data_IF_054921799728
#
_entry.id   IF_054921799728
#
_cell.length_a   1.000
_cell.length_b   1.000
_cell.length_c   1.000
_cell.angle_alpha   90.00
_cell.angle_beta   90.00
_cell.angle_gamma   90.00
#
_symmetry.space_group_name_H-M   'P 1'
#
loop_
_entity.id
_entity.type
_entity.pdbx_description
1 polymer ?
#
# COMPACT_ATOMS: atom_id res chain seq x y z
N UNK A 1 -1.36 15.26 -42.09
CA UNK A 1 -0.53 13.81 -42.10
C UNK A 1 -0.69 13.06 -40.33
N UNK A 2 -1.42 12.79 -40.34
CA UNK A 2 -1.03 12.16 -38.19
C UNK A 2 -0.15 11.09 -38.53
N UNK A 3 0.68 11.50 -37.41
CA UNK A 3 1.49 10.49 -37.07
C UNK A 3 1.22 9.50 -36.02
N UNK A 4 0.67 8.30 -36.16
CA UNK A 4 0.29 7.53 -35.99
C UNK A 4 1.52 6.68 -34.93
N UNK A 5 1.59 7.30 -33.69
CA UNK A 5 2.22 6.86 -32.41
C UNK A 5 2.27 5.88 -32.46
N UNK A 6 3.52 4.45 -32.25
CA UNK A 6 3.30 3.28 -32.31
C UNK A 6 2.85 2.72 -30.96
N UNK A 7 1.91 2.64 -30.39
CA UNK A 7 1.35 2.75 -29.15
C UNK A 7 2.10 1.70 -28.52
N UNK A 8 3.00 0.59 -29.02
CA UNK A 8 3.18 -0.76 -28.13
C UNK A 8 4.99 -0.77 -28.06
N UNK A 9 5.85 0.32 -28.38
CA UNK A 9 6.89 0.23 -27.74
C UNK A 9 7.10 0.69 -26.89
N UNK A 10 7.52 0.27 -25.70
CA UNK A 10 8.06 0.78 -24.61
C UNK A 10 9.75 0.56 -24.64
N UNK A 11 10.43 1.45 -24.43
CA UNK A 11 11.72 1.65 -24.56
C UNK A 11 12.68 0.53 -25.85
N UNK A 12 11.73 1.00 -26.80
CA UNK A 12 12.33 0.14 -28.40
C UNK A 12 11.47 -1.61 -28.29
N UNK A 13 11.51 -2.16 -26.73
CA UNK A 13 11.19 -3.31 -27.06
C UNK A 13 9.47 -2.98 -27.43
N UNK A 14 9.22 -4.28 -28.48
CA UNK A 14 7.80 -4.08 -28.63
C UNK A 14 6.90 -5.18 -28.01
N UNK A 15 6.07 -4.90 -26.83
CA UNK A 15 5.24 -5.25 -25.69
C UNK A 15 4.15 -6.28 -26.95
N UNK A 16 4.21 -6.92 -28.02
CA UNK A 16 3.28 -7.86 -28.61
C UNK A 16 3.98 -9.11 -28.69
N UNK A 17 5.36 -9.06 -28.07
CA UNK A 17 6.72 -10.77 -28.38
C UNK A 17 7.38 -10.93 -27.09
N UNK A 18 7.15 -9.95 -26.33
CA UNK A 18 7.70 -10.03 -24.88
C UNK A 18 7.31 -11.49 -24.06
N UNK A 19 5.46 -11.60 -24.03
CA UNK A 19 5.07 -12.66 -23.69
C UNK A 19 5.90 -14.26 -24.12
N UNK A 20 5.94 -14.07 -25.64
CA UNK A 20 6.40 -15.13 -26.30
C UNK A 20 7.61 -15.40 -26.27
N UNK A 21 8.77 -14.22 -25.87
CA UNK A 21 9.86 -14.26 -25.83
C UNK A 21 10.34 -14.62 -24.69
N UNK A 22 8.85 -14.11 -23.53
CA UNK A 22 9.69 -14.94 -22.37
C UNK A 22 9.05 -16.35 -22.05
N UNK A 23 8.21 -16.61 -22.81
CA UNK A 23 8.05 -18.20 -22.99
C UNK A 23 9.14 -18.76 -23.83
N UNK A 24 9.26 -18.31 -24.80
CA UNK A 24 10.59 -19.26 -25.25
C UNK A 24 12.38 -19.24 -24.22
N UNK A 25 12.29 -18.00 -23.75
CA UNK A 25 13.32 -18.41 -22.74
C UNK A 25 12.97 -19.15 -21.31
N UNK A 26 11.82 -19.67 -20.67
CA UNK A 26 11.40 -20.50 -20.22
C UNK A 26 11.53 -21.22 -20.97
N UNK A 27 10.47 -22.04 -22.23
CA UNK A 27 11.35 -23.26 -22.78
C UNK A 27 12.36 -23.79 -22.93
N UNK A 28 13.44 -22.02 -23.43
CA UNK A 28 14.48 -22.55 -23.57
C UNK A 28 15.21 -23.32 -22.15
N UNK A 29 15.26 -22.32 -21.35
CA UNK A 29 16.00 -22.35 -19.87
C UNK A 29 15.24 -23.89 -19.19
N UNK A 30 13.90 -24.68 -19.69
CA UNK A 30 13.44 -25.24 -19.03
C UNK A 30 13.63 -27.15 -19.56
N UNK A 31 13.93 -26.98 -20.71
CA UNK A 31 14.07 -27.82 -22.04
C UNK A 31 15.42 -28.06 -23.01
N UNK A 32 16.23 -26.99 -22.41
CA UNK A 32 17.31 -26.98 -23.32
C UNK A 32 18.37 -27.81 -22.78
N UNK A 33 18.86 -28.98 -23.37
CA UNK A 33 20.71 -29.92 -22.61
C UNK A 33 21.00 -29.40 -21.86
N UNK A 34 21.92 -27.85 -22.14
CA UNK A 34 22.22 -27.47 -21.27
C UNK A 34 21.69 -26.40 -20.24
N UNK A 35 20.90 -26.60 -19.76
CA UNK A 35 20.29 -25.98 -18.86
C UNK A 35 20.85 -26.26 -17.55
N UNK A 36 20.78 -25.86 -16.05
CA UNK A 36 21.37 -25.91 -15.05
C UNK A 36 19.97 -26.79 -14.65
N UNK A 37 18.85 -26.56 -15.01
CA UNK A 37 17.53 -26.70 -14.33
C UNK A 37 17.68 -28.34 -14.57
N UNK A 38 17.70 -28.65 -16.03
CA UNK A 38 17.51 -29.97 -16.52
C UNK A 38 19.12 -30.61 -15.80
N UNK A 39 20.22 -29.87 -15.48
CA UNK A 39 21.29 -31.53 -14.81
C UNK A 39 20.54 -31.82 -12.79
N UNK A 40 19.80 -30.57 -12.52
CA UNK A 40 19.62 -31.07 -11.20
C UNK A 40 18.11 -31.63 -10.97
N UNK A 41 17.30 -31.68 -12.33
CA UNK A 41 16.43 -32.62 -12.32
C UNK A 41 16.11 -34.09 -13.27
N UNK A 42 17.37 -34.03 -13.86
CA UNK A 42 17.41 -35.60 -14.85
C UNK A 42 18.06 -36.66 -13.95
N UNK A 43 17.30 -37.71 -14.31
CA UNK A 43 17.90 -38.95 -14.15
C UNK A 43 18.67 -39.49 -14.31
N UNK A 44 19.51 -39.87 -12.92
CA UNK A 44 20.65 -40.82 -13.13
C UNK A 44 21.05 -42.10 -13.87
N UNK A 45 21.71 -41.82 -14.50
CA UNK A 45 21.95 -42.63 -15.67
C UNK A 45 23.22 -43.55 -15.70
N UNK A 46 23.02 -45.30 -15.37
CA UNK A 46 24.52 -45.73 -15.53
C UNK A 46 25.38 -46.11 -16.70
N UNK A 47 26.53 -45.52 -16.84
CA UNK A 47 26.63 -45.83 -18.62
C UNK A 47 27.76 -46.88 -18.10
N UNK A 48 27.82 -47.70 -19.23
CA UNK A 48 28.28 -48.95 -19.67
C UNK A 48 29.60 -48.53 -20.14
N UNK A 49 30.87 -48.52 -19.87
CA UNK A 49 31.99 -48.48 -21.28
C UNK A 49 32.76 -49.50 -21.31
N UNK A 50 32.22 -50.84 -21.80
CA UNK A 50 32.54 -52.06 -22.05
C UNK A 50 32.38 -53.21 -20.38
N UNK A 51 33.36 -52.83 -20.10
CA UNK A 51 33.31 -53.62 -18.31
C UNK A 51 33.44 -52.68 -17.35
N UNK A 52 33.81 -51.45 -17.65
CA UNK A 52 33.64 -50.57 -16.73
C UNK A 52 32.59 -49.95 -16.45
N UNK A 53 31.73 -49.49 -15.02
CA UNK A 53 30.38 -48.10 -15.21
C UNK A 53 30.69 -47.13 -14.52
N UNK A 54 30.35 -46.40 -14.79
CA UNK A 54 30.05 -44.86 -14.61
C UNK A 54 29.04 -44.40 -14.20
N UNK A 55 28.35 -43.64 -12.82
CA UNK A 55 27.02 -42.63 -12.65
C UNK A 55 27.22 -41.69 -13.86
N UNK A 56 26.56 -41.20 -14.51
CA UNK A 56 26.18 -39.55 -15.10
C UNK A 56 25.15 -39.01 -14.66
N UNK A 57 24.78 -37.47 -14.28
CA UNK A 57 23.33 -37.07 -14.19
C UNK A 57 23.49 -35.89 -14.75
N UNK A 58 23.00 -35.62 -15.98
CA UNK A 58 23.05 -33.94 -16.52
C UNK A 58 24.21 -33.52 -17.03
N UNK A 59 25.18 -34.78 -17.69
CA UNK A 59 25.76 -34.80 -18.49
C UNK A 59 27.17 -34.82 -17.76
N UNK A 60 27.36 -34.58 -16.51
CA UNK A 60 28.47 -34.62 -15.74
C UNK A 60 28.84 -36.27 -15.04
N UNK A 61 29.71 -36.81 -14.73
CA UNK A 61 29.60 -37.77 -13.62
C UNK A 61 29.43 -37.92 -12.75
N UNK A 62 28.92 -38.20 -11.96
CA UNK A 62 28.73 -38.50 -9.88
C UNK A 62 29.83 -39.53 -9.64
N UNK A 63 30.08 -39.18 -8.57
CA UNK A 63 31.49 -39.72 -7.67
C UNK A 63 30.40 -40.22 -6.51
N UNK A 64 29.52 -40.42 -6.42
CA UNK A 64 28.52 -40.84 -5.53
C UNK A 64 28.23 -42.89 -6.11
N UNK A 65 28.21 -43.12 -4.58
CA UNK A 65 28.58 -44.74 -4.63
C UNK A 65 27.02 -45.07 -5.17
N UNK A 66 26.92 -46.33 -5.79
CA UNK A 66 26.14 -46.95 -6.53
C UNK A 66 24.46 -47.59 -5.61
N UNK A 67 24.60 -46.94 -4.49
CA UNK A 67 23.62 -46.94 -3.53
C UNK A 67 22.08 -47.53 -4.10
N UNK A 68 21.66 -46.21 -4.46
CA UNK A 68 20.41 -46.45 -5.58
C UNK A 68 20.88 -47.17 -7.15
N UNK A 69 20.29 -48.17 -7.60
CA UNK A 69 20.48 -48.71 -8.70
C UNK A 69 19.35 -47.90 -9.81
N UNK A 70 20.13 -47.01 -10.59
CA UNK A 70 19.82 -46.15 -10.99
C UNK A 70 18.51 -46.78 -12.11
N UNK A 71 17.23 -46.18 -12.34
CA UNK A 71 16.27 -46.23 -13.43
C UNK A 71 17.05 -46.40 -14.49
N UNK A 72 17.68 -46.16 -15.22
CA UNK A 72 17.71 -45.92 -16.69
C UNK A 72 19.74 -46.36 -16.62
N UNK A 73 19.68 -47.15 -17.86
CA UNK A 73 21.29 -47.66 -18.26
C UNK A 73 21.43 -47.22 -20.14
N UNK A 74 22.72 -46.84 -19.88
CA UNK A 74 22.99 -46.47 -21.24
C UNK A 74 24.59 -47.07 -21.65
N UNK A 75 24.64 -47.82 -23.05
CA UNK A 75 25.69 -48.31 -23.13
C UNK A 75 26.88 -47.25 -24.38
N UNK A 76 28.00 -47.14 -23.88
CA UNK A 76 28.78 -46.57 -25.34
C UNK A 76 29.33 -47.24 -26.13
N UNK A 77 28.70 -46.89 -27.57
CA UNK A 77 28.87 -47.34 -28.36
C UNK A 77 30.16 -47.02 -28.74
N UNK A 78 30.94 -48.01 -29.45
CA UNK A 78 32.50 -48.09 -30.00
C UNK A 78 32.92 -47.11 -30.36
N UNK A 79 34.18 -46.32 -31.07
CA UNK A 79 34.60 -45.11 -31.44
C UNK A 79 34.53 -45.66 -33.26
N UNK A 80 34.20 -47.04 -34.02
CA UNK A 80 34.82 -47.27 -35.01
C UNK A 80 33.20 -46.83 -36.13
N UNK A 81 31.74 -47.15 -34.84
CA UNK A 81 30.76 -47.37 -35.29
C UNK A 81 30.32 -45.58 -35.20
N UNK A 82 31.03 -44.70 -34.85
CA UNK A 82 30.66 -43.05 -34.99
C UNK A 82 31.43 -42.55 -36.04
N UNK A 83 30.45 -41.56 -36.59
CA UNK A 83 30.95 -40.66 -37.19
C UNK A 83 30.87 -39.03 -36.10
N UNK A 84 31.83 -38.65 -35.99
CA UNK A 84 31.40 -37.74 -34.64
C UNK A 84 32.00 -36.16 -35.83
N UNK A 85 31.19 -35.27 -35.16
CA UNK A 85 31.61 -33.88 -36.04
C UNK A 85 31.18 -32.72 -34.91
N UNK A 86 32.29 -31.82 -34.81
CA UNK A 86 32.31 -30.66 -34.38
C UNK A 86 31.91 -29.22 -35.38
N UNK A 87 31.35 -28.39 -35.16
CA UNK A 87 30.44 -27.33 -35.37
C UNK A 87 30.80 -26.20 -34.87
N UNK A 88 31.11 -25.06 -35.57
CA UNK A 88 31.02 -23.66 -34.83
C UNK A 88 29.75 -23.25 -35.42
N UNK A 89 28.89 -22.45 -34.73
CA UNK A 89 27.50 -21.86 -35.05
C UNK A 89 27.33 -20.67 -34.83
N UNK A 90 27.01 -19.63 -35.53
CA UNK A 90 26.96 -18.33 -34.62
C UNK A 90 25.85 -18.08 -33.75
N UNK A 91 25.95 -17.25 -32.69
CA UNK A 91 24.91 -17.23 -31.59
C UNK A 91 23.37 -16.76 -32.10
N UNK A 92 23.53 -16.06 -32.93
CA UNK A 92 22.31 -16.04 -33.60
C UNK A 92 21.57 -17.56 -34.41
N UNK A 93 22.04 -18.24 -34.64
CA UNK A 93 21.57 -19.54 -34.84
C UNK A 93 21.00 -20.37 -34.04
N UNK A 94 21.19 -20.37 -33.11
CA UNK A 94 21.13 -20.75 -31.00
C UNK A 94 19.16 -21.31 -31.68
N UNK A 95 18.21 -20.70 -31.88
CA UNK A 95 16.79 -20.57 -31.68
C UNK A 95 16.78 -22.04 -32.51
N UNK A 96 17.52 -22.29 -34.03
CA UNK A 96 17.02 -22.66 -34.83
C UNK A 96 17.96 -24.15 -34.63
N UNK A 97 18.76 -24.10 -33.35
CA UNK A 97 20.16 -25.07 -33.55
C UNK A 97 19.26 -26.25 -34.05
N UNK A 98 18.51 -26.95 -33.73
CA UNK A 98 17.87 -28.10 -33.70
C UNK A 98 17.33 -28.43 -35.77
N UNK A 99 17.01 -27.28 -36.52
CA UNK A 99 16.96 -27.33 -37.92
C UNK A 99 18.15 -27.69 -38.39
N UNK A 100 18.99 -26.85 -38.15
CA UNK A 100 20.06 -26.52 -38.68
C UNK A 100 21.23 -27.46 -38.41
N UNK A 101 21.21 -28.49 -37.34
CA UNK A 101 21.64 -29.55 -37.01
C UNK A 101 21.02 -30.96 -38.06
N UNK A 102 19.93 -30.60 -38.08
CA UNK A 102 18.99 -31.77 -38.95
C UNK A 102 19.87 -31.73 -40.32
N UNK A 103 20.08 -30.35 -40.75
CA UNK A 103 19.98 -30.45 -42.17
C UNK A 103 21.63 -30.67 -42.35
N UNK A 104 22.50 -30.37 -41.38
CA UNK A 104 23.91 -30.83 -41.11
C UNK A 104 24.18 -32.13 -41.14
N UNK A 105 23.60 -33.08 -40.17
CA UNK A 105 23.44 -34.47 -40.24
C UNK A 105 22.78 -34.96 -41.83
N UNK A 106 22.00 -34.92 -42.76
CA UNK A 106 21.54 -35.01 -43.68
C UNK A 106 22.68 -34.57 -44.49
N UNK A 107 23.12 -33.86 -44.65
CA UNK A 107 24.37 -33.44 -45.60
C UNK A 107 25.94 -34.53 -45.54
N UNK A 108 26.08 -34.97 -43.89
CA UNK A 108 27.27 -35.53 -43.81
C UNK A 108 26.80 -36.78 -43.64
N UNK A 109 25.87 -37.34 -43.50
CA UNK A 109 25.74 -38.93 -42.84
C UNK A 109 25.85 -39.66 -44.10
N UNK A 110 26.52 -40.62 -43.94
CA UNK A 110 26.95 -41.56 -45.34
C UNK A 110 25.65 -42.74 -45.92
N UNK A 111 24.55 -42.59 -44.22
CA UNK A 111 23.67 -43.80 -44.37
C UNK A 111 22.13 -43.20 -44.95
N UNK A 112 21.62 -44.04 -44.99
CA UNK A 112 19.93 -43.58 -45.36
C UNK A 112 19.76 -42.89 -44.87
N UNK A 113 18.33 -41.74 -44.81
CA UNK A 113 17.62 -41.34 -43.80
C UNK A 113 17.15 -42.09 -42.79
N UNK A 114 16.42 -43.26 -43.19
CA UNK A 114 15.76 -44.18 -42.07
C UNK A 114 16.77 -45.05 -41.09
N UNK A 115 17.87 -44.73 -41.88
CA UNK A 115 19.11 -45.63 -40.71
C UNK A 115 20.30 -45.05 -39.92
N UNK A 116 20.02 -43.88 -40.36
CA UNK A 116 20.81 -42.70 -39.86
C UNK A 116 20.11 -42.33 -38.36
N UNK A 117 20.84 -42.54 -37.56
CA UNK A 117 20.94 -41.95 -36.00
C UNK A 117 21.66 -40.98 -35.47
N UNK A 118 21.39 -39.95 -34.73
CA UNK A 118 22.13 -38.88 -34.37
C UNK A 118 22.01 -38.26 -32.93
N UNK A 119 22.68 -38.05 -32.75
CA UNK A 119 22.79 -37.03 -31.34
C UNK A 119 23.64 -35.96 -31.22
N UNK A 120 23.43 -34.94 -30.55
CA UNK A 120 24.21 -33.64 -30.15
C UNK A 120 24.56 -33.15 -29.04
N UNK A 121 25.28 -32.24 -28.29
CA UNK A 121 25.55 -31.89 -27.35
C UNK A 121 26.02 -30.15 -27.76
N UNK A 122 25.74 -29.17 -27.00
CA UNK A 122 26.99 -28.30 -26.75
C UNK A 122 28.58 -28.14 -26.06
N UNK A 123 29.06 -27.99 -26.68
CA UNK A 123 30.34 -28.59 -26.11
C UNK A 123 30.92 -26.84 -25.52
N UNK A 124 30.64 -25.70 -25.99
CA UNK A 124 31.65 -24.10 -25.76
C UNK A 124 30.52 -23.52 -26.12
N UNK A 125 30.54 -22.52 -25.58
CA UNK A 125 29.34 -21.40 -25.65
C UNK A 125 29.77 -19.85 -24.93
N UNK A 126 30.77 -19.10 -26.38
CA UNK A 126 30.85 -17.47 -26.33
C UNK A 126 29.97 -16.37 -26.93
N UNK A 127 30.58 -16.06 -26.91
CA UNK A 127 30.20 -14.48 -26.97
C UNK A 127 29.09 -14.44 -28.27
N UNK A 128 30.08 -15.02 -29.51
CA UNK A 128 29.76 -14.94 -30.35
C UNK A 128 29.10 -15.98 -31.53
N UNK A 129 29.31 -17.18 -30.96
CA UNK A 129 29.72 -18.07 -31.32
C UNK A 129 29.15 -19.75 -30.32
N UNK A 130 28.14 -20.25 -31.00
CA UNK A 130 27.95 -21.94 -29.79
C UNK A 130 29.07 -22.46 -30.73
N UNK A 131 29.67 -23.62 -29.84
CA UNK A 131 30.07 -24.87 -30.37
C UNK A 131 29.56 -25.52 -30.04
N UNK A 132 29.05 -26.74 -30.74
CA UNK A 132 28.39 -28.10 -31.11
C UNK A 132 29.24 -29.40 -31.76
N UNK A 133 29.11 -30.58 -30.80
CA UNK A 133 29.45 -31.59 -30.71
C UNK A 133 28.48 -32.54 -31.91
N UNK A 134 28.54 -33.35 -32.67
CA UNK A 134 27.46 -34.45 -33.17
C UNK A 134 27.92 -35.63 -33.30
N UNK A 135 27.28 -36.86 -32.84
CA UNK A 135 27.76 -38.04 -33.49
C UNK A 135 26.58 -38.26 -34.34
N UNK A 136 26.76 -39.12 -35.42
CA UNK A 136 25.95 -40.07 -36.68
C UNK A 136 26.62 -41.35 -36.69
N UNK A 137 25.46 -42.50 -36.62
CA UNK A 137 25.66 -43.93 -36.25
C UNK A 137 24.78 -44.40 -37.39
N UNK A 138 24.61 -45.67 -37.56
CA UNK A 138 24.06 -46.67 -38.15
C UNK A 138 23.15 -46.98 -37.49
N UNK A 139 21.73 -47.02 -37.12
CA UNK A 139 21.09 -47.80 -36.82
C UNK A 139 21.11 -49.18 -36.68
N UNK A 140 21.20 -49.80 -38.06
CA UNK A 140 21.73 -51.03 -38.01
C UNK A 140 23.02 -51.83 -38.19
N UNK A 141 23.55 -50.85 -37.68
CA UNK A 141 25.20 -51.25 -37.12
C UNK A 141 24.80 -51.43 -35.56
N UNK A 142 24.40 -49.93 -35.18
CA UNK A 142 23.78 -50.66 -33.77
C UNK A 142 23.12 -51.25 -33.03
N UNK A 143 22.36 -51.87 -34.16
CA UNK A 143 21.56 -53.09 -33.38
C UNK A 143 21.91 -54.41 -33.36
N UNK A 144 23.10 -54.37 -34.83
CA UNK A 144 24.41 -55.56 -34.86
C UNK A 144 25.27 -56.35 -33.85
N UNK A 145 25.68 -54.34 -33.15
CA UNK A 145 26.40 -54.79 -32.26
C UNK A 145 25.88 -54.83 -30.68
N UNK A 146 24.56 -54.49 -30.58
CA UNK A 146 23.90 -55.00 -29.46
C UNK A 146 23.82 -56.35 -29.31
N UNK A 147 23.48 -56.54 -30.49
CA UNK A 147 23.25 -57.93 -30.29
C UNK A 147 24.46 -59.39 -30.22
N UNK A 148 25.96 -58.91 -30.56
CA UNK A 148 26.53 -59.24 -30.16
C UNK A 148 27.56 -58.97 -28.80
N UNK A 149 26.99 -57.79 -28.62
CA UNK A 149 27.55 -57.40 -27.16
C UNK A 149 26.25 -57.87 -25.83
N UNK A 150 25.75 -58.28 -26.39
CA UNK A 150 24.45 -59.58 -25.07
C UNK A 150 23.85 -58.01 -24.38
N UNK A 151 23.85 -56.82 -25.09
CA UNK A 151 23.40 -55.56 -24.05
C UNK A 151 22.07 -55.44 -23.61
N UNK A 152 20.97 -56.05 -24.45
CA UNK A 152 19.85 -56.62 -24.25
C UNK A 152 19.69 -56.88 -22.84
N UNK A 153 20.14 -58.14 -22.37
CA UNK A 153 19.84 -59.00 -21.68
C UNK A 153 20.66 -59.37 -20.18
N UNK A 154 21.74 -58.61 -20.19
CA UNK A 154 22.18 -58.46 -18.87
C UNK A 154 21.99 -57.63 -17.76
N UNK A 155 21.78 -56.30 -17.87
CA UNK A 155 21.92 -55.18 -17.51
C UNK A 155 20.49 -54.84 -16.42
N UNK A 156 19.25 -54.53 -17.42
CA UNK A 156 17.92 -54.14 -16.96
C UNK A 156 16.73 -54.29 -17.34
N UNK A 157 16.36 -55.60 -17.55
CA UNK A 157 14.90 -55.80 -17.11
C UNK A 157 14.51 -55.72 -18.54
N UNK A 158 13.14 -55.69 -19.08
CA UNK A 158 12.37 -55.39 -20.59
C UNK A 158 12.08 -54.47 -20.69
N UNK A 159 13.67 -53.42 -20.88
CA UNK A 159 13.60 -51.80 -21.26
C UNK A 159 14.83 -51.79 -21.61
N UNK A 160 14.05 -51.08 -23.10
CA UNK A 160 15.78 -50.90 -23.98
C UNK A 160 16.75 -49.89 -23.40
N UNK A 161 17.82 -49.99 -23.26
CA UNK A 161 18.92 -49.25 -22.74
C UNK A 161 19.13 -48.07 -23.63
N UNK A 162 19.69 -46.97 -23.28
CA UNK A 162 20.75 -45.72 -23.99
C UNK A 162 21.32 -46.02 -24.84
N UNK A 163 21.39 -45.76 -25.88
CA UNK A 163 23.38 -45.69 -26.64
C UNK A 163 23.79 -44.12 -26.74
N UNK A 164 24.80 -44.16 -26.29
CA UNK A 164 25.77 -43.21 -25.86
C UNK A 164 26.68 -43.09 -26.76
N UNK A 165 27.15 -42.19 -27.57
CA UNK A 165 28.44 -41.90 -28.10
C UNK A 165 29.69 -40.90 -27.27
N UNK A 166 30.65 -41.15 -27.44
CA UNK A 166 31.59 -40.27 -27.20
C UNK A 166 32.18 -39.95 -28.41
N UNK A 167 31.96 -38.29 -28.77
CA UNK A 167 32.76 -38.01 -29.40
C UNK A 167 33.49 -36.26 -29.13
N UNK A 168 35.06 -36.47 -29.64
CA UNK A 168 35.86 -35.22 -28.82
C UNK A 168 35.22 -34.94 -27.63
N UNK A 169 35.95 -35.82 -26.96
CA UNK A 169 35.77 -36.04 -25.35
C UNK A 169 34.00 -35.79 -24.65
N UNK A 170 33.00 -35.88 -25.17
CA UNK A 170 31.80 -35.09 -25.16
C UNK A 170 30.92 -36.41 -25.46
N UNK A 171 30.55 -36.94 -23.81
CA UNK A 171 28.64 -38.13 -24.08
C UNK A 171 27.60 -37.96 -24.83
N UNK A 172 27.33 -38.12 -25.44
CA UNK A 172 26.26 -37.71 -26.50
C UNK A 172 25.49 -38.65 -26.55
N UNK A 173 24.00 -38.89 -26.03
CA UNK A 173 22.78 -39.93 -26.18
C UNK A 173 22.50 -39.26 -27.98
N UNK A 174 22.48 -40.87 -28.05
CA UNK A 174 21.32 -40.72 -29.36
C UNK A 174 20.54 -41.12 -29.59
N UNK A 175 19.93 -40.65 -30.41
CA UNK A 175 18.03 -40.28 -30.74
C UNK A 175 17.48 -42.34 -31.17
N UNK A 176 16.65 -42.29 -30.59
CA UNK A 176 15.69 -43.53 -31.08
C UNK A 176 16.09 -44.75 -30.66
N UNK A 177 16.20 -44.56 -29.09
CA UNK A 177 16.54 -45.76 -28.46
C UNK A 177 15.89 -45.54 -27.08
N UNK A 178 16.27 -45.91 -25.79
CA UNK A 178 15.94 -45.60 -24.57
C UNK A 178 15.61 -44.23 -24.49
N UNK A 179 15.99 -43.75 -24.79
CA UNK A 179 16.33 -42.01 -24.16
C UNK A 179 14.73 -41.37 -24.09
N UNK A 180 13.84 -41.78 -24.57
CA UNK A 180 12.60 -41.81 -23.90
C UNK A 180 11.66 -41.93 -22.70
N UNK A 181 12.31 -42.49 -22.07
CA UNK A 181 11.96 -42.80 -20.59
C UNK A 181 12.81 -41.59 -19.61
N UNK A 182 13.94 -41.69 -19.70
CA UNK A 182 14.41 -40.47 -19.20
C UNK A 182 14.14 -39.06 -19.33
N UNK A 183 13.42 -38.79 -20.54
CA UNK A 183 12.85 -37.73 -20.90
C UNK A 183 11.42 -37.48 -20.82
N UNK A 184 11.31 -38.93 -20.09
CA UNK A 184 9.61 -38.18 -19.92
C UNK A 184 9.83 -38.61 -18.21
N UNK A 185 10.46 -39.17 -17.50
CA UNK A 185 10.40 -38.71 -16.24
C UNK A 185 11.05 -37.22 -16.11
N UNK A 186 11.96 -36.78 -17.10
CA UNK A 186 12.41 -35.48 -16.52
C UNK A 186 11.33 -34.50 -16.56
N UNK A 187 10.51 -34.99 -17.80
CA UNK A 187 9.03 -33.96 -17.93
C UNK A 187 7.85 -34.06 -16.71
N UNK A 188 7.63 -35.38 -16.69
CA UNK A 188 6.72 -35.46 -15.26
C UNK A 188 7.21 -34.56 -14.00
N UNK A 189 8.74 -34.76 -13.40
CA UNK A 189 9.01 -33.98 -12.85
C UNK A 189 9.06 -32.21 -12.36
N UNK A 190 9.61 -31.65 -13.69
CA UNK A 190 9.53 -30.55 -14.32
C UNK A 190 8.01 -30.20 -14.05
N UNK A 191 6.95 -30.90 -14.54
CA UNK A 191 5.35 -30.64 -14.43
C UNK A 191 5.41 -30.38 -12.82
N UNK A 192 5.24 -31.83 -12.33
CA UNK A 192 4.93 -31.54 -10.81
C UNK A 192 5.77 -30.46 -9.86
N UNK A 193 7.15 -30.31 -10.10
CA UNK A 193 8.06 -28.96 -9.50
C UNK A 193 7.18 -27.51 -10.19
N UNK A 194 6.90 -27.29 -11.33
CA UNK A 194 5.95 -26.14 -12.18
C UNK A 194 4.64 -26.27 -11.41
N UNK A 195 4.09 -27.29 -11.15
CA UNK A 195 2.74 -27.36 -10.44
C UNK A 195 2.85 -26.69 -9.15
N UNK A 196 3.69 -27.23 -7.99
CA UNK A 196 4.06 -26.62 -6.65
C UNK A 196 4.77 -25.54 -6.88
N UNK A 197 5.72 -25.08 -7.39
CA UNK A 197 5.95 -23.46 -7.73
C UNK A 197 4.52 -22.72 -7.99
N UNK A 198 3.52 -23.17 -8.95
CA UNK A 198 2.71 -22.12 -9.59
C UNK A 198 1.52 -22.12 -8.42
N UNK A 199 1.42 -23.13 -7.54
CA UNK A 199 0.57 -23.57 -6.41
C UNK A 199 1.01 -22.16 -5.30
N UNK A 200 2.33 -22.13 -5.25
CA UNK A 200 2.91 -21.20 -4.04
C UNK A 200 3.17 -19.90 -4.76
N UNK A 201 3.07 -19.59 -6.01
CA UNK A 201 2.58 -18.05 -6.33
C UNK A 201 1.55 -17.61 -6.20
N UNK A 202 0.40 -18.50 -6.69
CA UNK A 202 -1.13 -18.35 -6.23
C UNK A 202 -1.27 -17.90 -5.12
N UNK A 203 -0.79 -19.19 -3.96
CA UNK A 203 -1.21 -19.02 -2.67
C UNK A 203 -0.22 -17.65 -2.09
N UNK A 204 0.84 -17.17 -2.55
CA UNK A 204 1.23 -15.66 -2.16
C UNK A 204 0.31 -14.58 -2.74
N UNK A 205 -0.23 -14.79 -4.39
CA UNK A 205 -0.94 -13.63 -4.42
C UNK A 205 -2.32 -13.53 -3.65
N UNK A 206 -2.95 -14.48 -3.47
CA UNK A 206 -4.20 -14.61 -2.43
C UNK A 206 -3.74 -14.25 -1.39
N UNK A 207 -2.86 -14.38 -0.39
CA UNK A 207 -2.52 -13.53 0.59
C UNK A 207 -2.28 -12.40 0.55
N UNK A 208 -1.68 -11.82 -0.47
CA UNK A 208 -1.18 -10.49 -0.65
C UNK A 208 -2.82 -10.05 -1.07
N UNK A 209 -3.60 -10.59 -1.53
CA UNK A 209 -4.95 -10.10 -2.35
C UNK A 209 -5.63 -9.68 -0.73
N UNK A 210 -5.51 -10.97 0.09
CA UNK A 210 -6.47 -10.82 1.47
C UNK A 210 -5.77 -9.69 2.51
N UNK A 211 -4.45 -9.59 2.04
CA UNK A 211 -3.58 -8.48 2.97
C UNK A 211 -3.89 -6.87 2.32
N UNK A 212 -4.38 -7.10 0.94
CA UNK A 212 -4.51 -5.60 0.27
C UNK A 212 -6.22 -5.15 0.92
N UNK A 213 -7.01 -6.20 0.89
CA UNK A 213 -8.43 -5.69 1.37
C UNK A 213 -8.36 -5.34 2.58
N UNK A 214 -7.93 -6.06 3.44
CA UNK A 214 -7.41 -6.05 5.23
C UNK A 214 -6.92 -4.16 5.17
N UNK A 215 -6.29 -4.08 3.87
CA UNK A 215 -5.52 -2.75 4.12
C UNK A 215 -6.63 -1.10 3.57
N UNK A 216 -7.49 -1.70 2.78
CA UNK A 216 -8.82 -1.06 2.45
C UNK A 216 -9.92 -0.87 3.21
N UNK A 217 -10.26 -1.75 3.55
CA UNK A 217 -11.26 -1.99 4.95
C UNK A 217 -10.52 -0.97 6.15
N UNK A 218 -9.67 -0.56 6.27
CA UNK A 218 -8.95 0.13 6.87
C UNK A 218 -9.26 1.80 7.01
N UNK A 219 -9.32 2.06 5.85
CA UNK A 219 -9.78 3.25 5.52
C UNK A 219 -11.06 3.52 5.32
N UNK A 220 -11.64 2.99 4.71
CA UNK A 220 -13.08 2.60 5.03
C UNK A 220 -13.75 2.81 6.99
N UNK A 221 -12.42 2.76 7.35
CA UNK A 221 -13.36 3.09 9.28
C UNK A 221 -12.70 4.17 9.58
N UNK A 222 -12.20 4.45 8.99
CA UNK A 222 -11.43 6.08 9.12
C UNK A 222 -12.70 7.09 8.65
N UNK A 223 -13.41 7.16 7.31
CA UNK A 223 -14.11 7.84 6.56
C UNK A 223 -15.22 7.50 7.42
N UNK A 224 -16.26 6.41 8.27
CA UNK A 224 -16.86 6.23 9.10
C UNK A 224 -16.61 6.99 10.58
N UNK A 225 -15.36 7.00 11.24
CA UNK A 225 -15.31 8.08 12.16
C UNK A 225 -15.07 9.55 12.02
N UNK A 226 -14.57 10.00 10.76
CA UNK A 226 -15.14 11.16 10.62
C UNK A 226 -16.61 11.18 10.55
N UNK A 227 -17.35 10.52 9.85
CA UNK A 227 -18.99 10.98 10.03
C UNK A 227 -19.62 10.78 11.39
N UNK A 228 -18.82 10.40 12.14
CA UNK A 228 -19.46 10.46 13.45
C UNK A 228 -18.92 11.40 14.73
N UNK A 229 -17.96 11.91 13.67
CA UNK A 229 -17.27 13.25 14.40
C UNK A 229 -17.79 14.82 13.88
N UNK A 230 -18.18 14.82 12.24
CA UNK A 230 -19.23 15.61 11.85
C UNK A 230 -20.40 16.37 13.11
N UNK A 231 -21.22 15.08 13.04
CA UNK A 231 -22.89 15.24 13.66
C UNK A 231 -22.51 15.48 14.81
N UNK A 232 -21.29 15.38 15.81
CA UNK A 232 -21.48 15.58 16.92
C UNK A 232 -21.01 17.00 16.69
N UNK A 233 -20.43 17.73 16.18
CA UNK A 233 -20.54 18.99 15.95
C UNK A 233 -21.54 20.09 15.23
N UNK A 234 -22.74 19.90 14.66
CA UNK A 234 -23.53 20.65 14.63
C UNK A 234 -24.70 20.73 15.48
N UNK A 235 -24.68 19.77 16.71
CA UNK A 235 -25.67 19.94 18.02
C UNK A 235 -24.80 20.93 18.88
N UNK A 236 -23.22 21.14 18.61
CA UNK A 236 -22.50 22.52 19.29
C UNK A 236 -23.12 24.11 18.68
N UNK A 237 -22.48 23.71 17.65
CA UNK A 237 -23.05 25.06 16.68
C UNK A 237 -24.15 25.72 16.73
N UNK A 238 -25.29 24.09 16.80
CA UNK A 238 -26.63 25.01 17.26
C UNK A 238 -27.09 25.61 18.37
N UNK A 239 -26.50 24.92 19.69
CA UNK A 239 -26.18 25.95 20.85
C UNK A 239 -25.38 27.21 21.33
N UNK A 240 -24.28 27.34 20.39
CA UNK A 240 -24.07 28.70 20.00
C UNK A 240 -24.83 29.09 19.33
N UNK A 241 -25.28 28.96 18.17
CA UNK A 241 -26.44 29.95 17.30
C UNK A 241 -27.52 30.66 18.51
N UNK A 242 -27.84 29.60 19.32
CA UNK A 242 -29.35 30.28 20.48
C UNK A 242 -29.07 31.09 21.36
N UNK A 243 -27.20 30.70 21.48
CA UNK A 243 -26.86 31.78 22.86
C UNK A 243 -26.33 33.20 22.22
N UNK A 244 -25.92 32.85 21.06
CA UNK A 244 -25.49 34.26 20.45
C UNK A 244 -27.28 35.02 20.01
N UNK A 245 -28.17 34.58 19.38
CA UNK A 245 -29.19 34.98 19.11
C UNK A 245 -30.32 35.84 20.99
N UNK A 246 -30.26 34.93 21.76
CA UNK A 246 -30.40 35.30 22.70
C UNK A 246 -29.53 36.26 23.50
N UNK A 247 -28.22 36.33 23.27
CA UNK A 247 -26.95 37.45 23.88
C UNK A 247 -27.41 39.22 22.93
N UNK A 248 -27.88 38.93 22.02
CA UNK A 248 -28.12 39.88 21.15
C UNK A 248 -29.66 40.61 21.60
N UNK A 249 -30.64 39.90 21.91
CA UNK A 249 -32.32 40.49 22.64
C UNK A 249 -31.82 40.62 24.18
N UNK A 250 -30.83 40.24 24.82
CA UNK A 250 -30.73 40.43 26.26
C UNK A 250 -29.42 41.90 25.93
N UNK A 251 -28.86 42.31 25.11
CA UNK A 251 -27.80 43.26 25.38
C UNK A 251 -28.70 44.39 24.81
N UNK A 252 -29.85 44.57 23.50
CA UNK A 252 -30.49 45.63 23.41
C UNK A 252 -32.10 45.89 24.23
N UNK A 253 -31.96 44.94 25.47
CA UNK A 253 -32.79 45.45 26.69
C UNK A 253 -31.76 45.58 27.76
N UNK A 254 -30.63 45.51 28.02
CA UNK A 254 -30.06 46.20 28.81
C UNK A 254 -29.37 47.59 28.81
N UNK A 255 -29.56 48.11 27.17
CA UNK A 255 -29.44 49.78 26.87
C UNK A 255 -30.74 50.49 27.30
N UNK A 256 -31.73 49.54 28.04
CA UNK A 256 -33.05 50.72 27.99
C UNK A 256 -33.44 50.71 29.64
N UNK A 257 -32.56 49.97 30.56
CA UNK A 257 -32.76 49.06 31.68
C UNK A 257 -31.80 50.29 32.72
N UNK A 258 -30.26 50.69 31.88
CA UNK A 258 -29.33 51.27 32.44
C UNK A 258 -29.64 52.45 32.73
N UNK A 259 -30.36 53.09 32.47
CA UNK A 259 -30.77 54.25 31.71
C UNK A 259 -32.08 55.10 32.76
N UNK A 260 -33.00 54.44 33.26
CA UNK A 260 -34.08 54.50 34.17
C UNK A 260 -34.00 53.81 36.20
N UNK A 261 -33.31 54.34 36.06
CA UNK A 261 -33.66 54.24 38.18
C UNK A 261 -34.71 54.51 38.31
N UNK A 262 -34.89 53.31 39.18
CA UNK A 262 -37.09 53.04 39.48
C UNK A 262 -37.12 54.00 40.71
N UNK A 263 -38.33 54.90 40.14
CA UNK A 263 -38.78 56.37 41.01
C UNK A 263 -39.18 55.93 41.75
N UNK A 264 -39.60 54.47 42.36
CA UNK A 264 -40.27 54.49 43.91
C UNK A 264 -39.24 53.85 44.86
N UNK A 265 -38.61 53.68 44.26
CA UNK A 265 -37.38 52.73 45.31
C UNK A 265 -36.69 54.71 45.73
N UNK A 266 -36.23 55.70 45.12
CA UNK A 266 -35.72 56.89 45.14
C UNK A 266 -36.85 57.80 46.00
N UNK A 267 -37.95 57.43 45.64
CA UNK A 267 -38.83 58.27 46.68
C UNK A 267 -39.52 57.31 48.25
N UNK A 268 -39.32 56.76 48.19
CA UNK A 268 -38.89 56.03 49.15
C UNK A 268 -37.67 56.63 50.45
N UNK A 269 -36.49 56.07 49.89
CA UNK A 269 -34.99 56.81 50.43
C UNK A 269 -34.99 58.13 50.33
N UNK A 270 -36.05 58.80 49.82
CA UNK A 270 -36.35 60.19 50.27
C UNK A 270 -37.23 60.26 51.39
N UNK A 271 -38.13 59.68 51.77
CA UNK A 271 -38.77 59.76 52.71
C UNK A 271 -38.54 59.13 53.96
N UNK A 272 -37.77 57.85 53.74
CA UNK A 272 -37.13 57.52 55.42
C UNK A 272 -35.74 58.61 55.35
N UNK A 273 -35.34 59.64 55.00
CA UNK A 273 -34.37 60.43 55.31
C UNK A 273 -34.77 61.80 55.84
N UNK A 274 -36.02 62.35 55.63
CA UNK A 274 -36.41 63.39 55.74
C UNK A 274 -36.96 62.83 57.23
N UNK A 275 -37.55 63.88 58.07
CA UNK A 275 -38.24 63.60 59.34
C UNK A 275 -39.44 64.48 60.09
N UNK A 276 -40.17 63.97 60.54
CA UNK A 276 -42.06 63.86 60.13
C UNK A 276 -42.34 65.75 60.09
N UNK A 277 -41.62 66.91 60.19
CA UNK A 277 -41.19 67.74 60.58
C UNK A 277 -41.22 68.66 58.75
N UNK A 278 -40.81 67.60 57.70
CA UNK A 278 -39.99 67.94 56.37
C UNK A 278 -41.19 67.03 55.35
N UNK A 279 -41.29 68.17 54.69
CA UNK A 279 -42.23 67.24 53.50
C UNK A 279 -41.69 67.95 52.06
N UNK A 280 -41.70 66.67 50.77
CA UNK A 280 -41.63 67.22 49.76
C UNK A 280 -42.79 67.46 48.94
N UNK A 281 -42.83 68.59 48.31
CA UNK A 281 -44.24 69.08 47.66
C UNK A 281 -44.21 68.70 46.08
N UNK A 282 -42.67 68.62 45.53
CA UNK A 282 -42.73 68.31 44.28
C UNK A 282 -41.31 67.22 44.04
N UNK A 283 -41.64 66.29 43.04
CA UNK A 283 -40.52 65.40 43.01
C UNK A 283 -40.59 65.14 41.31
N UNK A 284 -39.60 65.37 40.54
CA UNK A 284 -38.91 65.26 39.19
C UNK A 284 -38.08 64.39 39.03
N UNK A 285 -37.97 62.95 38.43
CA UNK A 285 -36.84 62.51 37.97
C UNK A 285 -36.82 62.00 36.27
N UNK A 286 -35.11 62.68 36.08
CA UNK A 286 -35.16 62.51 34.49
C UNK A 286 -33.62 61.32 34.49
N UNK A 287 -33.84 60.22 34.32
CA UNK A 287 -32.80 59.48 34.45
C UNK A 287 -32.39 59.47 36.02
N UNK A 288 -31.02 60.01 36.16
CA UNK A 288 -30.27 59.68 37.21
C UNK A 288 -30.53 61.32 37.82
N UNK A 289 -30.96 62.72 37.61
CA UNK A 289 -31.49 63.74 37.70
C UNK A 289 -32.32 63.67 38.62
N UNK A 290 -32.40 64.14 39.62
CA UNK A 290 -33.70 64.56 40.18
C UNK A 290 -34.24 65.68 40.89
N UNK A 291 -34.67 66.35 40.90
CA UNK A 291 -35.62 67.60 40.75
C UNK A 291 -36.19 67.39 42.22
N UNK A 292 -35.71 67.84 43.44
CA UNK A 292 -36.73 68.08 45.10
C UNK A 292 -37.03 69.20 44.99
N UNK A 293 -38.54 69.88 45.54
CA UNK A 293 -38.49 70.99 46.19
C UNK A 293 -39.61 70.60 47.48
N UNK A 294 -39.09 71.31 48.53
CA UNK A 294 -39.55 70.88 49.91
C UNK A 294 -39.61 71.76 50.56
N UNK A 295 -40.32 71.69 52.00
CA UNK A 295 -40.30 72.82 52.88
C UNK A 295 -40.25 71.68 54.59
N UNK A 296 -38.78 72.40 55.11
CA UNK A 296 -38.70 72.12 56.79
C UNK A 296 -38.34 73.41 57.57
N UNK A 297 -37.99 73.16 58.33
CA UNK A 297 -37.85 74.22 59.64
C UNK A 297 -36.95 74.51 59.55
N UNK A 298 -35.56 73.77 58.91
CA UNK A 298 -34.47 74.27 58.62
C UNK A 298 -33.92 73.49 57.23
N UNK A 299 -34.06 74.20 56.29
CA UNK A 299 -33.83 73.45 55.10
C UNK A 299 -32.05 72.99 54.64
N UNK A 300 -31.10 74.19 55.75
CA UNK A 300 -29.63 73.96 55.32
C UNK A 300 -29.53 72.37 56.09
N UNK A 301 -30.16 72.09 56.91
CA UNK A 301 -29.73 70.84 57.58
C UNK A 301 -30.06 69.62 56.66
N UNK A 302 -31.39 69.54 55.98
CA UNK A 302 -31.91 69.10 55.20
C UNK A 302 -31.05 68.71 53.70
N UNK A 303 -30.68 69.63 53.11
CA UNK A 303 -29.24 69.51 52.44
C UNK A 303 -28.37 69.15 53.10
N UNK A 304 -27.80 69.38 54.12
CA UNK A 304 -26.14 68.42 54.43
C UNK A 304 -26.73 67.47 54.70
N UNK A 305 -28.13 66.83 55.36
CA UNK A 305 -28.28 65.17 55.17
C UNK A 305 -27.93 64.49 53.74
N UNK A 306 -28.86 64.89 53.00
CA UNK A 306 -28.96 64.32 51.61
C UNK A 306 -27.39 64.41 51.13
N UNK A 307 -26.53 65.41 50.92
CA UNK A 307 -25.12 65.81 50.57
C UNK A 307 -24.49 64.74 51.26
N UNK A 308 -24.20 64.18 52.29
CA UNK A 308 -23.76 62.98 53.17
C UNK A 308 -24.07 61.59 52.72
N UNK A 309 -25.50 61.39 52.11
CA UNK A 309 -25.37 60.32 51.80
C UNK A 309 -24.66 59.77 50.76
N UNK A 310 -24.10 57.83 51.31
CA UNK A 310 -23.21 57.87 50.03
C UNK A 310 -24.08 57.21 48.78
N UNK A 311 -25.63 57.19 48.73
CA UNK A 311 -26.28 56.88 47.55
C UNK A 311 -26.40 58.12 46.24
N UNK A 312 -26.09 59.90 46.94
CA UNK A 312 -26.23 60.47 45.85
C UNK A 312 -24.83 61.00 46.13
N UNK A 313 -24.75 61.30 44.95
CA UNK A 313 -23.10 61.42 44.10
C UNK A 313 -22.98 62.96 44.19
N UNK A 314 -23.91 63.98 43.88
CA UNK A 314 -23.88 65.50 44.30
C UNK A 314 -25.38 66.01 44.59
N UNK A 315 -25.22 67.14 45.34
CA UNK A 315 -26.24 67.53 45.83
C UNK A 315 -25.94 69.38 45.89
N UNK A 316 -26.89 70.08 44.91
CA UNK A 316 -26.64 71.35 44.89
C UNK A 316 -28.32 72.14 44.87
N UNK A 317 -28.18 73.40 45.81
CA UNK A 317 -29.56 74.03 45.53
C UNK A 317 -29.61 74.81 44.33
N UNK A 318 -30.33 75.10 43.01
CA UNK A 318 -30.62 75.92 42.12
C UNK A 318 -31.04 76.99 42.74
N UNK A 319 -31.76 77.41 43.42
CA UNK A 319 -32.00 78.45 44.24
C UNK A 319 -31.97 78.80 45.90
N UNK A 320 -32.05 79.99 46.06
CA UNK A 320 -31.79 80.15 47.67
C UNK A 320 -32.81 79.88 48.37
N UNK A 321 -32.39 79.53 49.88
CA UNK A 321 -33.52 79.08 50.63
C UNK A 321 -34.42 80.25 51.03
N UNK A 322 -35.57 80.02 50.86
CA UNK A 322 -36.65 80.92 51.01
C UNK A 322 -37.85 81.24 52.40
N UNK A 323 -37.90 81.73 53.07
CA UNK A 323 -38.94 82.02 53.99
C UNK A 323 -40.35 81.45 53.45
N UNK A 324 -41.06 80.72 53.81
CA UNK A 324 -42.67 80.57 53.84
C UNK A 324 -43.46 81.33 54.38
N UNK A 325 -44.09 82.97 54.38
CA UNK A 325 -44.78 83.59 55.09
C UNK A 325 -44.23 83.72 56.62
N UNK A 326 -45.46 83.64 57.12
CA UNK A 326 -45.19 83.50 58.55
C UNK A 326 -45.91 82.11 59.49
N UNK A 327 -44.80 80.91 58.57
CA UNK A 327 -45.68 79.79 59.19
C UNK A 327 -44.19 78.53 59.72
N UNK A 328 -43.03 79.97 59.60
CA UNK A 328 -42.08 79.28 60.19
C UNK A 328 -41.18 77.78 59.70
N UNK A 329 -41.51 78.07 58.68
CA UNK A 329 -40.71 76.79 57.14
C UNK A 329 -40.36 77.88 56.44
N UNK A 330 -39.02 77.09 55.98
CA UNK A 330 -38.36 77.26 54.53
C UNK A 330 -38.40 76.14 53.43
N UNK A 331 -38.29 77.14 52.44
CA UNK A 331 -38.42 76.27 51.13
C UNK A 331 -36.88 75.65 50.44
N UNK A 332 -36.98 74.83 49.92
CA UNK A 332 -35.70 74.68 49.50
C UNK A 332 -36.15 73.60 48.03
N UNK A 333 -35.21 74.32 46.87
CA UNK A 333 -35.21 73.04 46.09
C UNK A 333 -33.93 72.82 45.87
N UNK A 334 -33.57 71.67 45.50
CA UNK A 334 -32.26 70.71 45.12
C UNK A 334 -32.48 70.06 44.00
N UNK A 335 -31.54 69.90 43.00
CA UNK A 335 -30.84 69.19 42.25
C UNK A 335 -30.14 67.98 42.83
N UNK A 336 -30.43 66.59 42.62
CA UNK A 336 -29.62 65.35 42.76
C UNK A 336 -29.24 64.63 42.13
N UNK A 337 -27.99 64.13 42.20
CA UNK A 337 -27.59 63.25 40.96
C UNK A 337 -27.55 62.14 41.84
N UNK A 338 -28.33 60.87 41.17
CA UNK A 338 -28.45 59.61 41.85
C UNK A 338 -26.57 58.89 41.70
N UNK A 339 -26.01 58.13 42.56
CA UNK A 339 -24.64 57.72 42.52
C UNK A 339 -24.78 56.12 41.73
N UNK A 340 -23.59 56.02 40.79
CA UNK A 340 -24.09 54.53 40.09
C UNK A 340 -24.31 53.75 41.08
N UNK A 341 -24.86 52.59 41.42
CA UNK A 341 -24.86 51.85 41.70
C UNK A 341 -23.40 50.44 41.88
N UNK A 342 -22.52 51.01 42.26
CA UNK A 342 -21.31 50.28 41.96
C UNK A 342 -20.94 50.03 43.68
N UNK A 343 -21.18 48.40 43.41
CA UNK A 343 -20.28 47.92 45.10
C UNK A 343 -20.95 47.86 46.41
N UNK A 344 -21.89 47.26 46.52
CA UNK A 344 -22.01 46.32 47.83
C UNK A 344 -21.15 45.37 47.59
N UNK A 345 -19.66 44.99 48.16
CA UNK A 345 -18.85 44.11 48.22
C UNK A 345 -17.41 44.87 48.25
N UNK A 346 -17.52 44.80 49.39
CA UNK A 346 -15.78 44.31 49.88
C UNK A 346 -15.67 43.74 51.46
N UNK A 347 -15.07 42.71 51.44
CA UNK A 347 -15.32 41.82 52.95
C UNK A 347 -14.17 42.65 53.30
N UNK A 348 -14.72 42.84 55.15
CA UNK A 348 -13.64 42.02 56.08
C UNK A 348 -14.41 42.60 56.86
#
# INVERSE_FOLDING_TARGET
MAVQGNQWMLFGIDMRHIVQQWLSAWRELLLSASSPIRQGLDEPVLLYRGNETQLFQGGKPLTSDLQNSPSCAAHLLPDDLILARTLSLPIAAEPELPAVLAMEVAAASPFKPEDSVHGWCETDRGAQSIQVTMAIASRSSIERWKRETDVTTKNQGDRDPEIWAEANGALIALTGFGEAHRELAYRRRLMRTGLLVGGALILLLVAAAIFAVQQLSTLERFERLQTKVQLESESVSAMRATLVDANETVRAANTFVADYPNPHVEIARLTELLTDDEYIMHFSMRGRELRVRGRAKDAAVVMQTLAQTPAFASVTAPQAITAVGNTGLEQFHLDIVVGSPAAEGDGS
#
